data_IF_133718819610
#
_entry.id   IF_133718819610
#
_cell.length_a   1.000
_cell.length_b   1.000
_cell.length_c   1.000
_cell.angle_alpha   90.00
_cell.angle_beta   90.00
_cell.angle_gamma   90.00
#
_symmetry.space_group_name_H-M   'P 1'
#
loop_
_entity.id
_entity.type
_entity.pdbx_description
1 polymer ?
#
# COMPACT_ATOMS: atom_id res chain seq x y z
N UNK A 1 3.46 24.91 38.02
CA UNK A 1 3.59 24.99 36.89
C UNK A 1 3.05 24.33 35.93
N UNK A 2 1.71 24.32 34.90
CA UNK A 2 1.38 23.43 34.29
C UNK A 2 2.26 23.47 33.01
N UNK A 3 2.91 22.10 32.77
CA UNK A 3 4.01 22.17 31.97
C UNK A 3 2.95 22.79 30.54
N UNK A 4 3.84 23.84 30.03
CA UNK A 4 3.53 24.16 28.62
C UNK A 4 4.00 23.07 27.44
N UNK A 5 2.93 22.69 27.11
CA UNK A 5 2.66 21.71 25.66
C UNK A 5 3.41 22.40 24.76
N UNK A 6 4.21 22.94 24.41
CA UNK A 6 5.39 23.48 22.99
C UNK A 6 4.48 23.07 22.14
N UNK A 7 3.17 23.54 21.21
CA UNK A 7 2.84 22.95 19.75
C UNK A 7 3.33 23.68 19.23
N UNK A 8 4.42 23.23 18.45
CA UNK A 8 5.06 24.33 17.03
C UNK A 8 4.53 23.70 15.56
N UNK A 9 3.58 24.59 14.91
CA UNK A 9 3.28 24.49 13.78
C UNK A 9 3.98 24.64 12.26
N UNK A 10 4.08 23.55 11.60
CA UNK A 10 4.91 24.36 10.77
C UNK A 10 4.03 23.82 9.48
N UNK A 11 3.42 24.72 8.52
CA UNK A 11 3.11 24.80 6.99
C UNK A 11 3.60 24.62 5.76
N UNK A 12 3.42 24.11 4.59
CA UNK A 12 3.73 24.55 3.27
C UNK A 12 2.62 24.76 2.23
N UNK A 13 2.46 26.20 2.01
CA UNK A 13 1.60 26.64 1.34
C UNK A 13 2.48 27.58 0.40
N UNK A 14 1.75 27.73 -0.56
CA UNK A 14 2.05 28.86 -1.77
C UNK A 14 2.14 30.13 -0.72
N UNK A 15 0.95 30.32 0.00
CA UNK A 15 0.96 31.38 0.92
C UNK A 15 1.92 31.84 1.82
N UNK A 16 1.94 33.42 2.01
CA UNK A 16 3.71 33.78 2.66
C UNK A 16 2.92 34.06 4.12
N UNK A 17 1.68 34.22 4.45
CA UNK A 17 1.42 34.67 5.60
C UNK A 17 0.12 33.76 6.31
N UNK A 18 0.31 32.84 7.07
CA UNK A 18 -1.45 32.12 7.50
C UNK A 18 -2.12 33.53 9.08
N UNK A 19 -3.01 33.49 9.19
CA UNK A 19 -3.75 34.34 10.20
C UNK A 19 -4.40 33.06 10.68
N UNK A 20 -3.63 32.87 12.02
CA UNK A 20 -4.45 31.90 12.82
C UNK A 20 -5.03 31.98 14.28
N UNK A 21 -6.33 31.42 14.57
CA UNK A 21 -6.87 32.07 15.70
C UNK A 21 -7.24 30.23 16.66
N UNK A 22 -6.59 30.45 17.45
CA UNK A 22 -7.73 29.17 18.50
C UNK A 22 -8.71 29.32 19.73
N UNK A 23 -9.29 28.56 19.90
CA UNK A 23 -9.77 28.27 21.02
C UNK A 23 -9.08 27.23 22.45
N UNK A 24 -9.47 28.43 23.33
CA UNK A 24 -8.82 28.38 24.82
C UNK A 24 -10.07 26.91 25.54
N UNK A 25 -9.62 25.79 26.84
CA UNK A 25 -10.12 24.92 27.07
C UNK A 25 -11.21 25.20 28.33
N UNK A 26 -11.02 26.62 28.69
CA UNK A 26 -12.60 27.95 29.15
C UNK A 26 -13.07 28.99 28.19
N UNK A 27 -12.78 28.98 27.11
CA UNK A 27 -13.23 29.61 26.29
C UNK A 27 -14.64 28.79 25.44
N UNK A 28 -15.94 29.13 25.62
CA UNK A 28 -16.69 29.02 25.03
C UNK A 28 -17.36 29.28 24.03
N UNK A 29 -17.02 29.68 23.10
CA UNK A 29 -17.98 30.22 21.42
C UNK A 29 -17.77 32.14 21.55
N UNK A 30 -18.22 32.25 20.25
CA UNK A 30 -18.24 33.48 19.23
C UNK A 30 -16.75 34.69 19.62
N UNK A 31 -16.65 35.15 19.00
CA UNK A 31 -15.35 36.08 18.67
C UNK A 31 -14.98 36.52 19.28
N UNK A 32 -14.83 36.35 20.87
CA UNK A 32 -14.04 37.11 22.36
C UNK A 32 -13.70 36.84 22.67
N UNK A 33 -13.06 35.13 22.64
CA UNK A 33 -12.10 34.43 23.60
C UNK A 33 -10.80 34.06 22.34
N UNK A 34 -10.68 34.40 20.98
CA UNK A 34 -9.84 34.37 19.95
C UNK A 34 -8.60 34.99 20.25
N UNK A 35 -7.33 34.69 20.79
CA UNK A 35 -6.27 35.38 21.34
C UNK A 35 -5.12 34.87 19.86
N UNK A 36 -4.80 36.12 19.05
CA UNK A 36 -3.83 35.81 17.76
C UNK A 36 -2.74 35.00 18.53
N UNK A 37 -2.52 34.18 17.84
CA UNK A 37 -1.02 33.43 17.81
C UNK A 37 -0.10 34.11 16.94
N UNK A 38 0.98 34.56 18.19
CA UNK A 38 2.21 35.61 17.55
C UNK A 38 3.12 34.62 16.97
N UNK A 39 2.97 34.81 15.56
CA UNK A 39 3.52 34.01 14.30
C UNK A 39 5.56 34.36 14.62
N UNK A 40 6.34 34.07 15.00
CA UNK A 40 7.83 33.87 14.71
C UNK A 40 7.94 32.56 13.78
N UNK A 41 8.47 33.55 12.89
CA UNK A 41 9.36 32.66 11.71
C UNK A 41 9.01 31.39 11.14
N UNK A 42 7.59 31.69 10.82
CA UNK A 42 6.52 30.58 10.13
C UNK A 42 6.09 29.74 11.55
N UNK A 43 6.37 29.72 12.79
CA UNK A 43 6.20 28.82 13.66
C UNK A 43 4.66 29.40 14.44
N UNK A 44 3.68 28.52 14.99
CA UNK A 44 2.77 28.89 15.39
C UNK A 44 2.57 28.61 17.09
N UNK A 45 2.82 29.33 18.06
CA UNK A 45 3.34 28.89 19.35
C UNK A 45 1.47 28.78 19.94
N UNK A 46 0.92 27.66 20.33
CA UNK A 46 -0.10 27.41 21.60
C UNK A 46 -0.13 27.42 22.51
N UNK A 47 -1.08 27.65 23.39
CA UNK A 47 -1.00 27.52 24.59
C UNK A 47 -1.71 25.92 24.94
N UNK A 48 -0.82 25.25 25.82
CA UNK A 48 -0.80 24.21 26.23
C UNK A 48 -2.45 23.67 26.83
N UNK A 49 -3.46 23.79 26.21
CA UNK A 49 -4.95 23.84 26.62
C UNK A 49 -5.48 24.66 25.45
N UNK A 50 -5.10 24.57 24.42
CA UNK A 50 -5.91 24.41 23.21
C UNK A 50 -6.03 23.50 22.51
N UNK A 51 -7.43 23.30 22.73
CA UNK A 51 -8.24 21.94 21.62
C UNK A 51 -8.92 22.23 20.22
N UNK A 52 -8.73 23.61 19.68
CA UNK A 52 -9.10 23.90 18.41
C UNK A 52 -8.22 24.70 18.00
N UNK A 53 -7.64 24.83 16.41
CA UNK A 53 -7.25 26.05 15.70
C UNK A 53 -8.62 26.36 14.83
N UNK A 54 -8.59 27.78 14.06
CA UNK A 54 -9.76 27.96 13.73
C UNK A 54 -9.08 29.39 12.85
N UNK A 55 -8.70 29.32 11.49
CA UNK A 55 -7.90 29.90 10.83
C UNK A 55 -7.96 29.79 9.46
N UNK A 56 -7.61 30.81 8.24
CA UNK A 56 -7.34 31.99 7.15
C UNK A 56 -6.29 32.16 6.55
N UNK A 57 -6.26 31.33 5.41
CA UNK A 57 -4.83 32.15 4.53
C UNK A 57 -4.90 33.75 4.01
N UNK A 58 -4.11 34.78 4.43
CA UNK A 58 -4.53 35.97 3.30
C UNK A 58 -2.93 36.05 2.48
N UNK A 59 -3.39 36.77 1.43
CA UNK A 59 -2.19 37.70 0.71
C UNK A 59 -1.63 38.53 1.70
N UNK A 60 -0.26 39.19 1.42
CA UNK A 60 0.36 40.41 1.87
C UNK A 60 -0.36 41.46 2.29
N UNK A 61 -1.45 42.23 1.71
CA UNK A 61 -2.18 43.32 1.75
C UNK A 61 -3.38 42.80 2.44
N UNK A 62 -3.74 41.53 2.71
CA UNK A 62 -4.74 41.22 3.00
C UNK A 62 -6.21 41.11 2.60
N UNK A 63 -6.34 41.23 1.25
CA UNK A 63 -7.00 41.67 0.36
C UNK A 63 -7.36 40.58 -0.30
N UNK A 64 -7.39 39.64 -0.22
CA UNK A 64 -7.49 38.10 -0.62
C UNK A 64 -7.39 36.96 0.53
N UNK A 65 -8.33 36.22 0.34
CA UNK A 65 -8.68 35.42 1.58
C UNK A 65 -8.67 34.17 0.91
N UNK A 66 -8.44 32.80 1.60
CA UNK A 66 -8.27 31.84 1.30
C UNK A 66 -8.78 30.68 2.43
N UNK A 67 -10.23 30.73 1.78
CA UNK A 67 -10.78 30.16 2.62
C UNK A 67 -11.66 28.20 2.35
N UNK A 68 -11.67 27.49 3.14
CA UNK A 68 -12.20 26.23 2.89
C UNK A 68 -13.52 26.67 1.53
N UNK A 69 -13.54 25.72 0.67
CA UNK A 69 -14.54 26.00 -0.12
C UNK A 69 -15.95 25.34 -0.12
N UNK A 70 -16.42 24.98 1.38
CA UNK A 70 -17.11 24.54 2.03
C UNK A 70 -17.21 24.91 3.59
N UNK A 71 -18.48 25.60 4.23
CA UNK A 71 -18.65 25.68 6.10
C UNK A 71 -17.96 24.65 6.62
N UNK A 72 -17.24 24.88 7.50
CA UNK A 72 -16.85 23.98 8.45
C UNK A 72 -17.69 23.54 9.47
N UNK A 73 -17.79 22.46 10.46
CA UNK A 73 -18.96 21.94 11.12
C UNK A 73 -19.81 23.18 12.19
N UNK A 74 -19.08 24.24 12.45
CA UNK A 74 -19.47 25.21 13.04
C UNK A 74 -20.24 26.15 12.33
N UNK A 75 -20.29 26.40 11.07
CA UNK A 75 -20.91 26.19 9.88
C UNK A 75 -20.22 28.22 9.67
N UNK A 76 -19.46 27.95 9.82
CA UNK A 76 -17.65 29.37 8.96
C UNK A 76 -17.19 28.76 8.28
N UNK A 77 -17.09 30.33 7.61
CA UNK A 77 -15.83 30.08 6.62
C UNK A 77 -14.36 29.60 6.79
N UNK A 78 -13.65 29.46 7.54
CA UNK A 78 -12.92 28.75 7.82
C UNK A 78 -11.94 27.59 8.22
N UNK A 79 -10.84 27.25 8.17
CA UNK A 79 -10.30 25.94 8.33
C UNK A 79 -10.55 25.91 9.73
N UNK A 80 -10.69 24.98 10.20
CA UNK A 80 -10.71 24.25 11.30
C UNK A 80 -10.00 22.92 11.44
N UNK A 81 -9.92 22.64 12.78
CA UNK A 81 -8.57 21.37 13.22
C UNK A 81 -8.92 21.47 14.46
N UNK A 82 -9.39 20.29 15.04
CA UNK A 82 -9.57 19.75 16.13
C UNK A 82 -8.46 19.26 16.91
N UNK A 83 -7.82 19.58 18.38
CA UNK A 83 -6.30 18.95 18.82
C UNK A 83 -6.52 17.87 19.38
N UNK A 84 -6.21 16.87 19.12
CA UNK A 84 -5.68 15.45 20.03
C UNK A 84 -4.76 16.28 21.10
N UNK A 85 -5.14 15.86 22.80
CA UNK A 85 -4.20 15.74 23.53
C UNK A 85 -3.82 14.70 23.72
N UNK A 86 -2.21 14.96 22.88
CA UNK A 86 -1.01 13.74 22.81
C UNK A 86 0.15 14.54 23.17
N UNK A 87 1.01 13.20 24.12
CA UNK A 87 2.26 13.94 24.25
C UNK A 87 3.01 13.73 22.87
N UNK A 88 2.75 15.10 22.14
CA UNK A 88 3.91 14.98 20.72
C UNK A 88 5.08 15.60 21.12
N UNK A 89 5.91 15.67 20.55
CA UNK A 89 7.15 16.98 20.26
C UNK A 89 7.03 18.01 19.40
N UNK A 90 6.19 17.65 18.38
CA UNK A 90 5.65 17.99 17.08
C UNK A 90 4.27 18.33 16.77
N UNK A 91 3.54 19.02 16.17
CA UNK A 91 2.34 19.31 15.59
C UNK A 91 2.42 19.46 14.09
N UNK A 92 2.08 19.16 13.62
CA UNK A 92 2.01 19.76 11.53
C UNK A 92 0.64 20.42 11.66
N UNK A 93 0.05 21.45 10.90
CA UNK A 93 -1.36 21.68 10.38
C UNK A 93 -1.38 21.43 9.12
N UNK A 94 -1.66 20.49 7.94
CA UNK A 94 -1.83 20.39 6.58
C UNK A 94 -2.86 20.62 6.36
N UNK A 95 -2.67 21.87 5.19
CA UNK A 95 -3.97 22.00 4.29
C UNK A 95 -3.76 21.47 2.98
N UNK A 96 -4.95 20.74 2.60
CA UNK A 96 -4.80 19.88 1.12
C UNK A 96 -6.22 20.10 0.73
N UNK A 97 -6.78 20.15 -0.57
CA UNK A 97 -7.53 20.29 -1.34
C UNK A 97 -9.11 20.71 -0.44
N UNK A 98 -8.38 22.37 0.26
CA UNK A 98 -9.40 22.76 0.83
C UNK A 98 -10.25 22.21 1.97
N UNK A 99 -9.52 21.04 2.96
CA UNK A 99 -9.06 21.17 4.25
C UNK A 99 -8.05 21.02 4.79
N UNK A 100 -8.14 20.98 6.05
CA UNK A 100 -6.93 21.14 7.14
C UNK A 100 -7.35 19.93 8.42
N UNK A 101 -5.66 19.61 8.44
CA UNK A 101 -5.42 18.06 9.35
C UNK A 101 -4.84 18.80 10.46
N UNK A 102 -4.70 18.06 11.94
CA UNK A 102 -3.47 17.70 12.54
C UNK A 102 -2.59 16.79 12.33
N UNK A 103 -1.38 16.61 12.05
CA UNK A 103 -0.74 15.48 11.99
C UNK A 103 0.35 15.60 12.93
N UNK A 104 0.48 14.26 14.28
CA UNK A 104 0.76 14.18 15.15
C UNK A 104 2.41 13.57 14.72
N UNK A 105 3.93 14.24 14.84
CA UNK A 105 4.98 13.79 14.74
C UNK A 105 5.52 12.97 15.60
N UNK A 106 5.96 12.00 15.82
CA UNK A 106 6.58 11.54 16.79
C UNK A 106 8.19 11.25 16.24
N UNK A 107 8.93 11.83 16.98
CA UNK A 107 10.62 12.39 16.24
C UNK A 107 11.26 10.70 16.54
N UNK A 108 10.21 9.50 17.26
CA UNK A 108 11.04 8.35 16.97
C UNK A 108 10.04 7.22 16.05
N UNK A 109 9.29 7.81 15.16
CA UNK A 109 8.33 7.33 14.15
C UNK A 109 7.59 6.19 14.42
N UNK A 110 7.38 5.87 15.60
CA UNK A 110 6.40 5.27 16.63
C UNK A 110 4.81 5.24 15.24
N UNK A 111 4.39 6.49 15.08
CA UNK A 111 3.05 6.67 14.00
C UNK A 111 3.12 6.62 12.39
N UNK A 112 4.34 6.22 12.15
CA UNK A 112 4.70 6.26 10.06
C UNK A 112 3.96 4.40 9.78
N UNK A 113 3.83 4.76 8.67
CA UNK A 113 3.25 3.56 8.14
C UNK A 113 4.21 3.23 6.54
N UNK A 114 4.17 2.03 6.52
CA UNK A 114 4.80 1.40 4.80
C UNK A 114 3.08 1.33 4.39
N UNK A 115 2.87 1.54 3.38
CA UNK A 115 1.75 1.52 2.29
C UNK A 115 2.24 0.81 1.28
N UNK A 116 1.88 -0.51 0.84
CA UNK A 116 2.57 -1.51 0.21
C UNK A 116 1.11 -2.00 -0.77
N UNK A 117 0.58 -1.38 -1.86
CA UNK A 117 -0.29 -1.46 -2.86
C UNK A 117 -0.65 -1.91 -3.88
N UNK A 118 -1.10 -2.94 -4.10
CA UNK A 118 -1.15 -3.38 -5.70
C UNK A 118 -1.99 -1.86 -6.58
N UNK A 119 -2.27 -2.08 -7.73
CA UNK A 119 -2.53 -0.65 -8.65
C UNK A 119 -4.22 -1.31 -9.38
N UNK A 120 -4.44 -1.75 -10.40
CA UNK A 120 -5.65 -2.56 -11.44
C UNK A 120 -6.47 -3.51 -9.86
N UNK A 121 -8.02 -2.85 -9.98
CA UNK A 121 -8.50 -3.32 -9.41
C UNK A 121 -8.63 -3.05 -8.21
N UNK A 122 -7.26 -2.23 -7.21
CA UNK A 122 -6.99 -2.25 -6.28
C UNK A 122 -7.48 -0.87 -5.57
N UNK A 123 -6.12 0.10 -6.12
CA UNK A 123 -6.48 1.39 -6.22
C UNK A 123 -6.83 2.04 -7.00
N UNK A 124 -7.22 1.80 -8.52
CA UNK A 124 -7.12 2.16 -9.27
C UNK A 124 -8.40 1.63 -10.07
N UNK A 125 -9.51 2.06 -10.60
CA UNK A 125 -10.49 1.39 -11.11
C UNK A 125 -11.71 2.05 -10.24
N UNK A 126 -11.43 2.63 -9.36
CA UNK A 126 -12.73 3.59 -8.54
C UNK A 126 -12.12 5.01 -8.51
N UNK A 127 -12.62 6.05 -9.29
CA UNK A 127 -11.93 7.25 -8.99
C UNK A 127 -12.57 8.04 -7.29
N UNK A 128 -13.63 7.92 -7.00
CA UNK A 128 -13.81 8.64 -5.88
C UNK A 128 -12.85 7.95 -4.76
N UNK A 129 -12.69 6.59 -4.95
CA UNK A 129 -12.13 5.68 -4.02
C UNK A 129 -10.34 6.77 -4.06
N UNK A 130 -9.85 6.58 -4.97
CA UNK A 130 -9.08 7.11 -5.15
C UNK A 130 -7.82 8.65 -4.83
N UNK A 131 -9.40 9.46 -5.13
CA UNK A 131 -9.53 10.84 -4.74
C UNK A 131 -9.36 11.02 -3.37
N UNK A 132 -10.47 10.03 -2.52
CA UNK A 132 -10.56 9.73 -0.99
C UNK A 132 -8.56 9.68 -0.49
N UNK A 133 -7.91 8.50 -1.11
CA UNK A 133 -7.42 7.55 -0.69
C UNK A 133 -6.17 9.29 -0.80
N UNK A 134 -5.90 9.74 -1.97
CA UNK A 134 -5.00 10.69 -2.08
C UNK A 134 -5.08 12.03 -0.93
N UNK A 135 -6.25 12.65 -0.66
CA UNK A 135 -6.50 13.24 -0.05
C UNK A 135 -6.32 12.77 1.45
N UNK A 136 -6.69 11.74 2.13
CA UNK A 136 -6.35 10.96 3.17
C UNK A 136 -4.98 10.83 3.43
N UNK A 137 -4.34 11.05 2.25
CA UNK A 137 -2.73 10.40 2.53
C UNK A 137 -1.93 11.53 2.40
N UNK A 138 -2.21 12.63 1.71
CA UNK A 138 -1.46 14.14 1.64
C UNK A 138 -1.97 14.41 3.19
N UNK A 139 -2.88 14.24 3.74
CA UNK A 139 -3.55 15.26 4.87
C UNK A 139 -2.91 14.56 6.06
N UNK A 140 -2.57 13.26 6.30
CA UNK A 140 -2.32 12.71 7.27
C UNK A 140 -1.53 11.89 7.33
N UNK A 141 -1.02 10.78 6.34
CA UNK A 141 0.60 10.57 6.30
C UNK A 141 1.36 10.60 5.69
N UNK A 142 1.71 11.71 4.62
CA UNK A 142 2.24 11.96 3.92
C UNK A 142 3.38 13.07 4.97
N UNK A 143 3.59 13.70 5.10
CA UNK A 143 4.16 14.68 5.88
C UNK A 143 4.72 14.08 7.80
N UNK A 144 4.19 13.23 8.12
CA UNK A 144 4.47 12.04 9.31
C UNK A 144 5.80 11.52 8.86
N UNK A 145 5.92 10.97 7.65
CA UNK A 145 6.77 10.55 7.63
C UNK A 145 7.01 8.64 7.18
N UNK A 146 5.41 9.07 6.69
CA UNK A 146 5.03 7.60 5.94
C UNK A 146 5.63 7.22 4.65
N UNK A 147 5.60 6.34 4.44
CA UNK A 147 5.96 5.64 3.16
C UNK A 147 4.78 4.87 2.49
N UNK A 148 5.43 5.43 0.77
CA UNK A 148 4.14 4.56 0.02
C UNK A 148 5.12 3.79 -1.16
N UNK A 149 4.40 2.69 -1.51
CA UNK A 149 4.88 1.91 -2.99
C UNK A 149 4.28 1.10 -3.23
N UNK A 150 3.76 0.98 -4.96
CA UNK A 150 3.17 0.76 -5.86
C UNK A 150 3.62 -0.93 -6.10
N UNK A 151 2.75 -1.43 -5.98
CA UNK A 151 3.11 -2.87 -6.23
C UNK A 151 2.58 -3.69 -7.20
N UNK A 152 2.68 -3.50 -8.37
CA UNK A 152 1.92 -4.05 -9.79
C UNK A 152 2.31 -5.14 -10.79
N UNK A 153 2.10 -5.61 -11.57
CA UNK A 153 1.95 -6.52 -12.64
C UNK A 153 2.01 -5.73 -14.08
N UNK A 154 1.83 -3.94 -14.05
CA UNK A 154 2.60 -3.36 -15.13
C UNK A 154 3.75 -3.11 -14.68
N UNK A 155 4.28 -3.48 -16.15
CA UNK A 155 5.99 -3.28 -16.33
C UNK A 155 6.04 -1.28 -16.70
N UNK A 156 7.47 -1.00 -16.11
CA UNK A 156 7.52 0.55 -16.18
C UNK A 156 6.90 1.59 -17.40
N UNK A 157 6.40 1.30 -18.23
CA UNK A 157 5.90 2.17 -19.60
C UNK A 157 4.15 2.14 -19.04
N UNK A 158 3.75 1.05 -18.69
CA UNK A 158 2.58 1.25 -18.43
C UNK A 158 2.41 1.41 -16.86
N UNK A 159 2.90 1.39 -16.10
CA UNK A 159 3.02 2.07 -14.26
C UNK A 159 3.00 3.49 -15.10
N UNK A 160 4.24 4.03 -15.89
CA UNK A 160 3.70 5.57 -15.96
C UNK A 160 2.94 6.28 -16.80
N UNK A 161 2.30 5.55 -17.62
CA UNK A 161 1.40 6.14 -17.82
C UNK A 161 -0.32 5.50 -17.26
N UNK A 162 -0.90 5.19 -16.70
CA UNK A 162 -1.71 4.63 -15.54
C UNK A 162 -0.98 6.07 -14.43
N UNK A 163 -0.04 6.13 -13.76
CA UNK A 163 0.59 7.24 -12.65
C UNK A 163 0.34 8.18 -13.43
N UNK A 164 0.48 9.05 -14.25
CA UNK A 164 0.40 10.40 -15.08
C UNK A 164 -1.42 9.89 -15.26
N UNK A 165 -2.26 9.71 -15.73
CA UNK A 165 -3.78 9.32 -16.09
C UNK A 165 -4.42 9.56 -14.81
N UNK A 166 -4.01 9.13 -13.77
CA UNK A 166 -4.65 8.93 -12.31
C UNK A 166 -4.08 9.79 -12.12
N UNK A 167 -3.20 10.89 -12.02
CA UNK A 167 -2.37 11.19 -11.27
C UNK A 167 -2.11 10.92 -10.04
N UNK A 168 -1.33 9.78 -10.02
CA UNK A 168 -0.80 8.97 -8.70
C UNK A 168 0.40 10.10 -7.91
N UNK A 169 0.07 10.31 -6.55
CA UNK A 169 1.08 10.74 -5.72
C UNK A 169 2.54 9.84 -6.32
N UNK A 170 3.75 10.75 -6.09
CA UNK A 170 4.59 9.87 -5.89
C UNK A 170 4.95 9.03 -5.31
N UNK A 171 5.84 7.94 -5.50
CA UNK A 171 5.77 6.71 -4.23
C UNK A 171 7.47 6.45 -4.41
N UNK A 172 7.74 6.38 -3.03
CA UNK A 172 9.12 6.15 -2.53
C UNK A 172 10.00 4.77 -3.43
N UNK A 173 9.14 3.92 -3.66
CA UNK A 173 9.56 3.09 -4.85
C UNK A 173 8.42 2.67 -5.92
N UNK A 174 8.31 1.58 -6.79
CA UNK A 174 7.70 1.35 -7.72
C UNK A 174 8.09 0.02 -7.56
N UNK A 175 7.15 -1.22 -7.48
CA UNK A 175 7.54 -2.67 -7.75
C UNK A 175 7.17 -2.59 -8.92
N UNK A 176 7.35 -3.60 -9.95
CA UNK A 176 7.11 -3.62 -10.84
C UNK A 176 6.84 -4.92 -11.51
N UNK A 177 6.36 -5.37 -12.42
CA UNK A 177 6.40 -6.98 -13.31
C UNK A 177 6.54 -7.76 -12.48
N UNK A 178 5.23 -7.98 -11.32
CA UNK A 178 4.83 -8.86 -10.46
C UNK A 178 6.33 -9.14 -9.37
N UNK A 179 6.65 -7.88 -9.16
CA UNK A 179 8.16 -7.80 -7.74
C UNK A 179 9.61 -8.54 -8.58
N UNK A 180 9.69 -7.96 -10.05
CA UNK A 180 10.82 -8.83 -11.03
C UNK A 180 11.63 -7.40 -10.94
N UNK A 181 11.13 -5.56 -10.76
CA UNK A 181 11.92 -4.83 -10.80
C UNK A 181 11.20 -4.59 -9.80
N UNK A 182 12.30 -2.93 -9.28
CA UNK A 182 12.35 -2.29 -8.22
C UNK A 182 12.79 -0.94 -8.44
N UNK A 183 11.73 0.47 -8.56
CA UNK A 183 12.22 1.77 -9.18
C UNK A 183 12.23 2.81 -8.14
N UNK A 184 12.94 3.74 -8.18
CA UNK A 184 12.83 5.07 -7.48
C UNK A 184 12.88 6.19 -8.51
N UNK A 185 12.60 7.16 -8.28
CA UNK A 185 12.20 8.40 -8.42
C UNK A 185 13.06 9.43 -8.10
N UNK A 186 14.35 9.20 -8.79
CA UNK A 186 14.76 11.16 -7.66
C UNK A 186 14.91 12.12 -8.20
N UNK A 187 14.12 12.03 -9.26
CA UNK A 187 13.49 14.04 -9.89
C UNK A 187 14.95 14.36 -10.87
N UNK A 188 16.02 13.56 -10.77
CA UNK A 188 16.81 13.73 -11.50
C UNK A 188 17.33 12.67 -12.79
N UNK A 189 17.60 13.14 -14.13
CA UNK A 189 18.37 11.71 -14.90
C UNK A 189 19.46 11.06 -14.15
N UNK A 190 18.74 9.67 -14.29
CA UNK A 190 19.85 9.05 -13.72
C UNK A 190 20.89 9.00 -14.82
N UNK A 191 22.50 8.85 -14.70
CA UNK A 191 24.10 9.26 -14.86
C UNK A 191 23.92 7.68 -16.14
N UNK A 192 23.53 6.54 -15.07
CA UNK A 192 24.20 5.06 -16.26
C UNK A 192 23.11 4.71 -15.83
N UNK A 193 22.54 3.34 -16.99
CA UNK A 193 21.58 2.24 -17.28
C UNK A 193 22.81 1.33 -18.28
N UNK A 194 23.77 0.96 -17.95
CA UNK A 194 24.40 -0.11 -18.90
C UNK A 194 24.73 -1.61 -18.36
N UNK A 195 23.98 -1.61 -17.26
CA UNK A 195 23.35 -2.91 -16.76
C UNK A 195 22.78 -3.25 -16.97
N UNK A 196 21.56 -2.70 -17.43
CA UNK A 196 20.26 -3.22 -18.75
C UNK A 196 20.96 -3.80 -19.62
N UNK A 197 21.79 -3.27 -20.56
CA UNK A 197 22.19 -3.44 -22.00
C UNK A 197 22.71 -4.66 -21.68
N UNK A 198 23.83 -5.26 -20.88
CA UNK A 198 24.57 -6.48 -20.66
C UNK A 198 23.07 -7.70 -20.39
N UNK A 199 22.35 -7.47 -20.26
CA UNK A 199 21.13 -8.50 -20.39
C UNK A 199 20.16 -8.82 -21.59
N UNK A 200 20.24 -8.18 -22.30
CA UNK A 200 19.76 -7.92 -23.93
C UNK A 200 20.68 -8.17 -24.96
N UNK A 201 19.89 -8.67 -26.20
CA UNK A 201 20.60 -8.68 -27.50
C UNK A 201 20.66 -7.56 -27.91
N UNK A 202 21.78 -7.76 -29.10
CA UNK A 202 22.01 -6.52 -29.74
C UNK A 202 20.89 -6.04 -30.76
N UNK A 203 19.89 -6.03 -31.00
CA UNK A 203 18.70 -5.73 -31.51
C UNK A 203 18.15 -5.39 -30.41
N UNK A 204 17.45 -6.09 -28.89
CA UNK A 204 17.05 -5.31 -27.60
C UNK A 204 17.73 -4.29 -27.38
N UNK A 205 19.11 -4.11 -27.55
CA UNK A 205 19.68 -2.16 -27.34
C UNK A 205 19.49 -1.77 -27.70
N UNK A 206 19.00 -1.59 -29.33
CA UNK A 206 18.99 -0.58 -30.32
C UNK A 206 17.44 -0.43 -30.14
N UNK A 207 16.49 -1.02 -29.65
CA UNK A 207 14.78 -0.71 -29.28
C UNK A 207 15.26 0.22 -27.99
N UNK A 208 16.34 -0.37 -26.68
CA UNK A 208 16.15 -0.11 -25.58
C UNK A 208 16.69 1.56 -25.85
N UNK A 209 17.31 2.12 -26.72
CA UNK A 209 18.23 3.77 -27.05
C UNK A 209 16.92 4.41 -27.54
N UNK A 210 15.73 3.84 -28.55
CA UNK A 210 14.62 4.24 -28.94
C UNK A 210 14.05 4.67 -27.05
N UNK A 211 13.82 3.65 -26.71
CA UNK A 211 12.68 3.71 -25.55
C UNK A 211 12.98 3.98 -24.34
N UNK A 212 14.46 4.76 -23.88
CA UNK A 212 15.15 5.59 -23.21
C UNK A 212 15.15 7.46 -23.18
N UNK A 213 14.78 7.38 -24.40
CA UNK A 213 14.56 8.62 -25.44
C UNK A 213 13.34 9.21 -25.33
N UNK A 214 12.38 8.01 -25.10
CA UNK A 214 10.40 7.93 -24.98
C UNK A 214 10.09 8.85 -24.03
N UNK A 215 9.13 9.95 -24.26
CA UNK A 215 8.77 10.72 -23.17
C UNK A 215 7.44 10.14 -23.22
N UNK A 216 6.52 9.47 -22.66
CA UNK A 216 5.27 9.33 -22.22
C UNK A 216 4.52 10.92 -22.64
N UNK A 217 2.87 10.84 -23.45
CA UNK A 217 1.92 11.96 -23.61
C UNK A 217 1.43 12.02 -21.74
N UNK A 218 1.65 11.24 -21.23
CA UNK A 218 1.09 11.39 -19.93
C UNK A 218 1.26 10.85 -18.56
N UNK A 219 3.08 11.06 -19.29
CA UNK A 219 3.68 10.99 -17.75
C UNK A 219 3.76 11.42 -16.47
N UNK A 220 3.81 11.16 -15.50
CA UNK A 220 3.49 11.86 -14.10
C UNK A 220 4.67 12.97 -13.98
N UNK A 221 4.66 14.78 -13.83
CA UNK A 221 5.62 15.53 -13.50
C UNK A 221 6.87 15.20 -12.74
N UNK A 222 6.99 14.24 -11.90
CA UNK A 222 7.73 13.75 -10.90
C UNK A 222 8.62 12.38 -11.54
N UNK A 223 8.29 12.51 -13.51
CA UNK A 223 9.00 11.29 -14.22
C UNK A 223 8.86 11.79 -15.10
N UNK A 224 9.54 13.07 -15.74
CA UNK A 224 8.71 13.33 -17.27
C UNK A 224 9.15 12.67 -18.00
N UNK A 225 10.44 11.71 -17.93
CA UNK A 225 11.01 10.67 -19.04
C UNK A 225 11.92 9.50 -18.59
N UNK A 226 12.23 8.57 -18.72
CA UNK A 226 12.71 7.22 -18.54
C UNK A 226 13.30 7.03 -17.66
N UNK A 227 14.78 8.25 -18.23
CA UNK A 227 15.60 8.39 -17.14
C UNK A 227 15.73 8.58 -15.94
N UNK A 228 14.10 9.24 -15.50
CA UNK A 228 13.96 9.68 -13.93
C UNK A 228 13.53 8.53 -13.18
N UNK A 229 13.35 7.12 -13.44
CA UNK A 229 12.98 6.26 -13.24
C UNK A 229 14.43 5.17 -13.63
N UNK A 230 14.93 5.32 -11.88
CA UNK A 230 15.96 4.52 -11.81
C UNK A 230 16.15 3.53 -11.04
N UNK A 231 16.72 1.69 -11.77
CA UNK A 231 16.38 0.64 -10.95
C UNK A 231 17.44 0.26 -10.01
N UNK A 232 16.67 -0.32 -8.92
CA UNK A 232 17.84 -1.30 -8.04
C UNK A 232 18.31 -2.05 -8.19
N UNK A 233 19.71 -1.79 -8.39
CA UNK A 233 20.60 -2.56 -8.69
C UNK A 233 20.62 -3.76 -7.64
N UNK A 234 20.72 -3.50 -7.06
CA UNK A 234 20.98 -4.25 -5.14
C UNK A 234 19.54 -5.75 -5.72
N UNK A 235 18.33 -5.07 -6.19
CA UNK A 235 17.23 -6.17 -5.95
C UNK A 235 17.12 -6.79 -6.90
N UNK A 236 17.83 -6.69 -7.94
CA UNK A 236 18.27 -7.05 -9.64
C UNK A 236 19.38 -8.31 -9.39
N UNK A 237 20.52 -8.13 -8.46
CA UNK A 237 21.58 -8.57 -8.35
C UNK A 237 21.10 -9.79 -7.34
N UNK A 238 20.05 -9.71 -7.01
CA UNK A 238 19.63 -10.68 -5.75
C UNK A 238 18.76 -11.65 -6.54
N UNK A 239 17.83 -11.48 -7.83
CA UNK A 239 17.04 -12.14 -8.26
C UNK A 239 17.44 -12.72 -9.52
N UNK A 240 18.49 -12.09 -10.19
CA UNK A 240 18.95 -12.44 -11.73
C UNK A 240 19.75 -14.02 -12.13
N UNK A 241 20.11 -14.33 -11.25
CA UNK A 241 20.63 -15.48 -11.18
C UNK A 241 20.35 -16.81 -11.34
N UNK A 242 18.35 -16.92 -10.81
CA UNK A 242 17.34 -17.52 -10.59
C UNK A 242 16.69 -17.85 -12.09
N UNK A 243 16.51 -17.15 -12.61
CA UNK A 243 15.71 -17.11 -14.06
C UNK A 243 16.46 -16.37 -15.12
N UNK A 244 16.06 -18.10 -16.26
CA UNK A 244 16.74 -17.31 -17.92
C UNK A 244 15.06 -17.58 -18.21
N UNK A 245 15.03 -16.33 -19.05
CA UNK A 245 13.27 -16.39 -19.86
C UNK A 245 13.47 -16.55 -20.89
N UNK A 246 14.64 -17.41 -21.66
CA UNK A 246 14.94 -17.81 -22.85
C UNK A 246 14.26 -19.43 -22.38
N UNK A 247 15.01 -19.75 -20.97
CA UNK A 247 14.81 -21.19 -20.69
C UNK A 247 12.99 -21.68 -20.47
N UNK A 248 12.81 -20.39 -19.74
CA UNK A 248 11.36 -20.43 -19.11
C UNK A 248 10.19 -20.63 -20.66
N UNK A 249 10.77 -19.98 -21.66
CA UNK A 249 10.23 -19.81 -22.69
C UNK A 249 10.19 -20.88 -23.25
N UNK A 250 11.71 -21.90 -23.72
CA UNK A 250 11.94 -23.46 -24.20
C UNK A 250 10.70 -24.17 -23.29
N UNK A 251 10.77 -24.02 -22.40
CA UNK A 251 10.10 -24.84 -21.10
C UNK A 251 8.53 -25.15 -21.71
N UNK A 252 8.19 -23.72 -21.25
CA UNK A 252 6.56 -23.71 -21.59
C UNK A 252 5.90 -24.24 -23.17
N UNK A 253 6.92 -23.80 -24.27
CA UNK A 253 6.72 -24.37 -25.20
C UNK A 253 6.73 -26.11 -25.26
N UNK A 254 7.75 -26.09 -24.75
CA UNK A 254 7.86 -28.20 -24.72
C UNK A 254 6.86 -28.62 -23.99
N UNK A 255 6.60 -28.18 -23.11
CA UNK A 255 5.61 -28.91 -22.21
C UNK A 255 3.89 -28.62 -22.42
N UNK A 256 3.68 -27.57 -23.04
CA UNK A 256 2.42 -27.31 -22.98
C UNK A 256 2.03 -27.43 -24.49
N UNK A 257 1.18 -28.55 -24.60
CA UNK A 257 0.38 -28.45 -25.63
C UNK A 257 -0.71 -28.12 -26.00
N UNK A 258 -1.23 -27.04 -26.81
CA UNK A 258 -2.33 -26.14 -27.18
C UNK A 258 -2.53 -24.56 -27.15
N UNK A 259 -3.62 -23.84 -27.31
CA UNK A 259 -3.62 -22.62 -27.55
C UNK A 259 -3.12 -21.94 -26.68
N UNK A 260 -2.34 -20.70 -25.88
CA UNK A 260 -1.40 -20.47 -25.17
C UNK A 260 -0.76 -18.79 -26.12
N UNK A 261 -0.21 -17.65 -25.50
CA UNK A 261 0.09 -16.66 -25.94
C UNK A 261 1.63 -16.33 -24.67
N UNK A 262 2.32 -16.33 -25.17
CA UNK A 262 3.57 -15.47 -24.60
C UNK A 262 3.34 -14.28 -24.42
N UNK A 263 3.39 -13.35 -23.25
CA UNK A 263 3.26 -12.02 -23.40
C UNK A 263 4.66 -11.21 -23.13
N UNK A 264 4.76 -9.76 -23.75
CA UNK A 264 6.10 -8.88 -23.49
C UNK A 264 7.00 -9.63 -23.96
N UNK A 265 8.60 -9.15 -24.03
CA UNK A 265 9.49 -9.43 -24.41
C UNK A 265 10.62 -9.81 -23.38
N UNK A 266 12.16 -10.24 -23.36
CA UNK A 266 13.03 -9.59 -22.47
C UNK A 266 13.50 -8.75 -22.53
N UNK A 267 13.52 -7.49 -23.54
CA UNK A 267 13.68 -6.41 -23.11
C UNK A 267 12.87 -5.53 -21.63
N UNK A 268 11.44 -5.76 -21.82
CA UNK A 268 9.98 -5.22 -20.85
C UNK A 268 9.98 -6.04 -19.87
N UNK A 269 10.36 -7.34 -19.99
CA UNK A 269 10.46 -8.10 -18.92
C UNK A 269 11.38 -9.24 -18.76
N UNK A 270 12.41 -8.82 -18.61
CA UNK A 270 13.92 -9.58 -18.82
C UNK A 270 13.72 -10.98 -17.27
N UNK A 271 12.86 -10.82 -16.29
CA UNK A 271 13.35 -11.48 -15.27
C UNK A 271 11.97 -12.10 -15.05
N UNK A 272 10.77 -11.70 -15.84
CA UNK A 272 9.42 -12.54 -16.13
C UNK A 272 8.76 -13.31 -17.32
N UNK A 273 8.52 -13.83 -16.97
CA UNK A 273 7.61 -14.86 -18.41
C UNK A 273 6.17 -15.19 -17.60
N UNK A 274 5.56 -14.44 -18.71
CA UNK A 274 3.85 -14.20 -17.79
C UNK A 274 3.49 -14.64 -19.10
N UNK A 275 2.95 -15.47 -19.52
CA UNK A 275 1.59 -16.95 -20.06
C UNK A 275 0.39 -16.27 -20.49
N UNK A 276 -0.40 -16.03 -21.18
CA UNK A 276 -1.96 -16.04 -20.85
C UNK A 276 -2.58 -17.32 -21.73
N UNK A 277 -3.18 -17.99 -21.09
CA UNK A 277 -3.53 -19.37 -21.14
C UNK A 277 -4.91 -20.15 -20.84
N UNK A 278 -5.72 -20.90 -21.54
CA UNK A 278 -6.89 -20.96 -20.61
C UNK A 278 -6.67 -21.53 -19.25
N UNK A 279 -8.35 -21.50 -18.71
CA UNK A 279 -8.33 -22.25 -17.61
C UNK A 279 -8.90 -23.81 -18.48
N UNK A 280 -9.28 -24.07 -18.89
CA UNK A 280 -9.18 -25.87 -19.35
C UNK A 280 -7.76 -26.33 -20.15
N UNK A 281 -6.70 -25.54 -20.33
CA UNK A 281 -5.30 -26.10 -20.31
C UNK A 281 -4.55 -26.12 -19.26
N UNK A 282 -4.99 -24.87 -18.65
CA UNK A 282 -4.36 -24.83 -17.29
C UNK A 282 -4.78 -26.02 -16.31
N UNK A 283 -5.95 -26.42 -16.10
CA UNK A 283 -6.30 -27.48 -15.29
C UNK A 283 -6.21 -28.73 -16.03
N UNK A 284 -5.48 -28.86 -17.28
CA UNK A 284 -5.38 -30.31 -17.46
C UNK A 284 -3.77 -30.83 -17.18
N UNK A 285 -3.09 -29.44 -17.21
CA UNK A 285 -1.52 -29.34 -16.56
C UNK A 285 -1.58 -29.77 -15.24
N UNK A 286 -2.08 -29.22 -14.20
CA UNK A 286 -2.21 -28.88 -12.74
C UNK A 286 -3.02 -29.93 -12.13
N UNK A 287 -3.95 -29.75 -12.94
CA UNK A 287 -4.88 -31.20 -11.96
C UNK A 287 -4.23 -32.39 -10.91
N UNK A 288 -3.05 -32.78 -11.82
CA UNK A 288 -2.15 -33.61 -11.09
C UNK A 288 -1.05 -32.71 -10.13
N UNK A 289 -0.76 -32.15 -8.89
CA UNK A 289 0.26 -31.64 -8.78
C UNK A 289 1.44 -32.23 -8.51
N UNK A 290 1.82 -33.74 -8.72
CA UNK A 290 2.55 -34.50 -8.88
C UNK A 290 3.40 -34.71 -10.13
N UNK A 291 2.47 -33.92 -11.47
CA UNK A 291 3.10 -34.11 -12.88
C UNK A 291 4.16 -33.95 -13.18
N UNK A 292 4.76 -34.41 -13.76
CA UNK A 292 6.08 -33.77 -14.56
C UNK A 292 6.52 -32.20 -14.63
N UNK A 293 5.47 -31.95 -15.14
CA UNK A 293 5.09 -30.34 -15.69
C UNK A 293 4.73 -29.50 -14.23
N UNK A 294 4.43 -29.96 -13.52
CA UNK A 294 3.90 -29.27 -11.81
C UNK A 294 5.41 -29.30 -11.14
N UNK A 295 5.91 -30.58 -11.04
CA UNK A 295 7.35 -30.45 -10.74
C UNK A 295 8.62 -29.81 -11.41
N UNK A 296 8.72 -29.77 -12.23
CA UNK A 296 9.48 -28.82 -12.77
C UNK A 296 9.33 -27.44 -12.83
N UNK A 297 8.17 -27.20 -13.02
CA UNK A 297 7.82 -25.81 -12.99
C UNK A 297 8.02 -24.97 -11.52
N UNK A 298 7.67 -26.10 -10.71
CA UNK A 298 7.83 -25.87 -8.87
C UNK A 298 9.39 -25.70 -8.51
N UNK A 299 10.11 -26.43 -9.26
CA UNK A 299 11.84 -26.68 -9.16
C UNK A 299 11.86 -25.45 -9.78
N UNK A 300 11.75 -24.78 -10.42
CA UNK A 300 12.73 -24.14 -11.16
C UNK A 300 12.47 -22.70 -11.11
N UNK A 301 10.80 -22.55 -10.85
CA UNK A 301 10.22 -20.98 -11.10
C UNK A 301 8.97 -21.02 -9.83
N UNK A 302 9.09 -19.48 -9.34
CA UNK A 302 7.98 -18.92 -8.83
C UNK A 302 6.85 -18.54 -9.78
N UNK A 303 5.71 -19.38 -9.18
CA UNK A 303 4.24 -18.85 -10.12
C UNK A 303 3.63 -17.88 -9.18
N UNK A 304 3.09 -17.51 -10.49
CA UNK A 304 1.95 -16.37 -9.89
C UNK A 304 1.33 -16.69 -10.77
N UNK A 305 -0.36 -17.10 -10.57
CA UNK A 305 -1.56 -16.89 -11.69
C UNK A 305 -2.88 -15.83 -11.17
N UNK A 306 -3.20 -15.11 -12.06
CA UNK A 306 -3.89 -13.99 -11.65
C UNK A 306 -4.95 -14.02 -13.18
N UNK A 307 -6.02 -12.84 -13.18
CA UNK A 307 -6.76 -13.07 -14.63
C UNK A 307 -8.23 -13.32 -13.76
N UNK A 308 -8.93 -13.54 -14.34
CA UNK A 308 -10.93 -13.48 -14.75
C UNK A 308 -11.34 -14.22 -15.94
N UNK A 309 -12.36 -14.67 -15.73
CA UNK A 309 -13.30 -15.26 -16.82
C UNK A 309 -12.63 -16.74 -17.47
N UNK A 310 -12.28 -17.26 -18.68
CA UNK A 310 -11.89 -18.08 -19.30
C UNK A 310 -10.39 -18.22 -19.85
N UNK A 311 -9.42 -17.19 -18.76
CA UNK A 311 -8.14 -17.20 -19.81
C UNK A 311 -7.47 -16.96 -18.04
N UNK A 312 -6.17 -17.12 -17.97
CA UNK A 312 -5.49 -16.70 -16.94
C UNK A 312 -4.29 -16.54 -17.19
N UNK A 313 -3.65 -15.16 -16.46
CA UNK A 313 -1.97 -15.06 -16.70
C UNK A 313 -1.47 -16.15 -15.37
N UNK A 314 -0.61 -17.11 -16.23
CA UNK A 314 0.85 -17.70 -15.41
C UNK A 314 2.02 -17.37 -15.53
N UNK A 315 2.79 -16.28 -14.61
CA UNK A 315 3.13 -15.49 -14.39
C UNK A 315 4.39 -16.45 -13.52
N UNK A 316 5.71 -16.82 -14.82
CA UNK A 316 7.21 -17.63 -13.68
C UNK A 316 8.25 -16.13 -13.94
N UNK A 317 8.64 -16.73 -12.45
CA UNK A 317 9.61 -15.58 -11.43
C UNK A 317 10.59 -16.35 -10.94
N UNK A 318 11.60 -15.62 -11.30
CA UNK A 318 12.81 -15.89 -10.17
C UNK A 318 12.39 -16.32 -8.82
N UNK A 319 12.93 -17.09 -7.81
CA UNK A 319 12.47 -17.82 -6.94
C UNK A 319 12.15 -16.98 -5.83
N UNK A 320 12.86 -15.60 -5.27
CA UNK A 320 13.40 -14.81 -4.31
C UNK A 320 12.00 -13.64 -4.95
N UNK A 321 11.57 -14.08 -6.39
CA UNK A 321 10.92 -12.52 -6.65
C UNK A 321 9.75 -12.97 -6.63
N UNK A 322 8.45 -12.31 -6.88
CA UNK A 322 7.25 -12.23 -6.87
C UNK A 322 6.86 -10.40 -5.98
N UNK A 323 5.45 -10.61 -5.80
CA UNK A 323 4.99 -9.36 -4.59
C UNK A 323 5.66 -8.87 -3.48
N UNK A 324 6.00 -10.42 -2.67
CA UNK A 324 6.53 -10.56 -1.41
C UNK A 324 7.69 -10.48 -1.37
N UNK A 325 8.32 -10.99 -2.43
CA UNK A 325 9.72 -10.80 -2.32
C UNK A 325 10.59 -9.72 -2.23
N UNK A 326 10.22 -8.76 -3.61
CA UNK A 326 10.31 -6.94 -3.49
C UNK A 326 10.07 -6.42 -2.36
N UNK A 327 8.55 -6.37 -1.45
CA UNK A 327 7.66 -6.05 -0.83
C UNK A 327 9.04 -5.62 0.61
N UNK A 328 9.55 -7.37 0.64
CA UNK A 328 10.10 -7.18 2.15
C UNK A 328 11.43 -6.28 1.64
N UNK A 329 12.05 -6.65 0.80
CA UNK A 329 13.41 -6.10 0.23
C UNK A 329 12.97 -4.47 0.52
N UNK A 330 12.27 -3.65 0.06
CA UNK A 330 11.94 -2.63 0.07
C UNK A 330 11.51 -1.59 0.82
N UNK A 331 10.86 -2.62 2.26
CA UNK A 331 10.36 -2.81 3.76
C UNK A 331 11.83 -2.23 4.64
N UNK A 332 12.74 -3.35 4.37
CA UNK A 332 13.66 -3.43 5.02
C UNK A 332 14.35 -2.08 4.84
N UNK A 333 14.60 -1.81 3.70
CA UNK A 333 15.59 -0.78 2.87
C UNK A 333 14.85 0.47 3.30
N UNK A 334 13.36 0.63 3.27
CA UNK A 334 13.12 1.87 4.01
C UNK A 334 13.08 1.91 5.58
N UNK A 335 13.36 0.99 6.35
CA UNK A 335 13.47 0.79 8.05
C UNK A 335 12.32 0.03 8.31
N UNK A 336 11.42 -0.37 7.71
CA UNK A 336 10.01 -0.23 8.31
C UNK A 336 9.69 -1.89 9.08
N UNK A 337 9.04 -2.00 9.65
CA UNK A 337 9.16 -3.46 10.28
C UNK A 337 7.50 -4.12 9.73
N UNK A 338 7.21 -5.26 9.39
CA UNK A 338 6.14 -6.00 8.95
C UNK A 338 4.90 -5.28 9.69
N UNK A 339 4.87 -5.45 11.29
CA UNK A 339 3.66 -4.36 11.87
C UNK A 339 2.94 -3.13 11.12
N UNK A 340 4.63 -1.99 10.97
CA UNK A 340 3.92 -1.25 10.49
C UNK A 340 3.68 -1.15 8.90
N UNK A 341 4.14 -2.17 8.47
CA UNK A 341 3.58 -2.20 7.20
C UNK A 341 2.18 -2.67 6.76
N UNK A 342 1.58 -2.48 5.95
CA UNK A 342 0.29 -2.62 5.01
C UNK A 342 0.28 -2.72 3.75
N UNK A 343 -0.01 -4.34 3.40
CA UNK A 343 0.02 -4.30 2.03
C UNK A 343 -1.66 -4.27 1.44
N UNK A 344 -1.47 -4.30 0.35
CA UNK A 344 -2.83 -3.86 -0.77
C UNK A 344 -3.22 -4.93 -1.68
N UNK A 345 -4.29 -5.75 -2.03
CA UNK A 345 -4.54 -6.15 -3.42
C UNK A 345 -6.03 -6.66 -3.07
N UNK A 346 -6.01 -7.18 -4.68
CA UNK A 346 -7.41 -7.75 -5.03
C UNK A 346 -7.49 -9.03 -5.88
N UNK A 347 -6.22 -9.91 -6.17
CA UNK A 347 -6.05 -10.75 -7.12
C UNK A 347 -5.09 -11.85 -6.81
N UNK A 348 -4.93 -13.01 -7.62
CA UNK A 348 -4.22 -13.80 -6.90
C UNK A 348 -2.44 -13.86 -7.19
N UNK A 349 -2.14 -12.80 -7.80
CA UNK A 349 -0.80 -12.42 -7.84
C UNK A 349 -0.48 -11.92 -6.17
N UNK A 350 -1.44 -11.24 -5.63
CA UNK A 350 -0.92 -10.62 -4.13
C UNK A 350 -0.97 -11.75 -2.88
N UNK A 351 -1.51 -13.02 -3.27
CA UNK A 351 -1.19 -13.62 -2.38
C UNK A 351 -0.46 -14.29 -1.24
N UNK A 352 0.63 -14.15 -2.38
CA UNK A 352 2.41 -14.03 -0.99
C UNK A 352 2.43 -13.43 -0.42
N UNK A 353 2.05 -11.88 -0.51
CA UNK A 353 1.63 -10.65 0.45
C UNK A 353 1.20 -11.14 1.58
N UNK A 354 0.01 -11.79 1.19
CA UNK A 354 -0.92 -12.00 2.21
C UNK A 354 -0.83 -12.97 3.15
N UNK A 355 -0.18 -13.95 2.54
CA UNK A 355 0.62 -15.22 3.52
C UNK A 355 1.55 -14.76 4.22
N UNK A 356 2.04 -13.79 4.58
CA UNK A 356 2.76 -13.24 5.67
C UNK A 356 2.62 -13.52 6.84
N UNK A 357 3.11 -13.78 7.14
CA UNK A 357 2.69 -13.95 8.91
C UNK A 357 2.46 -12.88 9.65
N UNK A 358 3.29 -11.67 9.66
CA UNK A 358 3.30 -10.33 10.04
C UNK A 358 2.69 -9.32 9.41
N UNK A 359 2.54 -9.15 8.35
CA UNK A 359 1.88 -7.65 7.27
C UNK A 359 0.69 -7.85 7.44
N UNK A 360 0.24 -6.40 7.69
CA UNK A 360 -1.19 -6.00 7.64
C UNK A 360 -1.30 -6.15 6.30
N UNK A 361 -2.50 -7.45 6.15
CA UNK A 361 -3.22 -6.80 4.64
C UNK A 361 -4.65 -6.47 4.85
N UNK A 362 -4.71 -6.08 3.10
CA UNK A 362 -5.88 -4.79 2.97
C UNK A 362 -6.98 -5.98 2.04
N UNK A 363 -7.71 -6.35 2.11
CA UNK A 363 -8.22 -7.17 0.90
C UNK A 363 -9.52 -5.71 0.82
N UNK A 364 -9.57 -6.01 -0.85
CA UNK A 364 -10.36 -4.76 -1.54
C UNK A 364 -11.57 -5.72 -1.44
N UNK A 365 -12.93 -4.98 -1.48
CA UNK A 365 -14.20 -5.52 -1.70
C UNK A 365 -14.51 -6.24 -2.92
N UNK A 366 -14.16 -5.65 -3.93
CA UNK A 366 -14.25 -6.13 -5.31
C UNK A 366 -13.16 -7.59 -5.55
N UNK A 367 -12.21 -7.74 -4.28
CA UNK A 367 -11.20 -8.92 -4.89
C UNK A 367 -11.53 -10.26 -5.27
N UNK A 368 -10.91 -10.62 -6.14
CA UNK A 368 -11.05 -11.69 -7.10
C UNK A 368 -11.49 -13.09 -6.23
N UNK A 369 -12.62 -14.19 -6.44
CA UNK A 369 -12.68 -15.02 -5.46
C UNK A 369 -11.66 -15.87 -5.44
N UNK A 370 -10.69 -15.91 -6.03
CA UNK A 370 -8.95 -16.64 -5.40
C UNK A 370 -8.53 -15.93 -4.18
N UNK A 371 -7.90 -14.60 -4.16
CA UNK A 371 -7.65 -13.93 -3.08
C UNK A 371 -8.48 -14.36 -1.80
N UNK A 372 -9.71 -13.71 -2.17
CA UNK A 372 -10.85 -14.37 -0.63
C UNK A 372 -10.80 -15.32 -0.29
N UNK A 373 -10.80 -16.46 -1.24
CA UNK A 373 -10.96 -17.84 -0.48
C UNK A 373 -9.67 -18.26 -0.21
N UNK A 374 -8.44 -17.92 -0.48
CA UNK A 374 -7.64 -17.83 -0.26
C UNK A 374 -7.32 -17.49 1.83
N UNK A 375 -7.37 -15.90 1.90
CA UNK A 375 -7.75 -15.77 2.83
C UNK A 375 -8.93 -16.35 4.00
N UNK A 376 -10.32 -16.84 3.37
CA UNK A 376 -10.94 -17.50 4.59
C UNK A 376 -10.62 -19.07 5.22
N UNK A 377 -9.99 -19.51 4.00
CA UNK A 377 -8.78 -20.49 4.54
C UNK A 377 -8.24 -20.83 5.46
N UNK A 378 -7.36 -19.64 5.13
CA UNK A 378 -6.25 -19.09 6.64
C UNK A 378 -7.15 -18.91 7.84
N UNK A 379 -7.85 -18.05 7.34
CA UNK A 379 -8.85 -17.83 9.23
C UNK A 379 -9.40 -19.18 10.03
N UNK A 380 -9.46 -20.51 8.91
CA UNK A 380 -10.44 -21.55 9.56
C UNK A 380 -9.31 -22.32 9.61
N UNK A 381 -8.39 -22.01 9.32
CA UNK A 381 -7.24 -22.71 10.17
C UNK A 381 -6.13 -22.08 11.23
N UNK A 382 -6.50 -20.68 11.54
CA UNK A 382 -6.33 -20.07 12.25
C UNK A 382 -7.36 -19.89 13.63
N UNK A 383 -8.91 -20.40 13.31
CA UNK A 383 -9.32 -21.02 14.26
C UNK A 383 -9.81 -22.06 14.54
N UNK A 384 -9.74 -23.34 13.92
CA UNK A 384 -9.04 -24.70 14.53
C UNK A 384 -7.96 -24.97 15.19
N UNK A 385 -6.53 -24.15 14.87
CA UNK A 385 -5.96 -24.19 15.92
C UNK A 385 -5.46 -23.46 16.85
N UNK A 386 -6.65 -22.65 17.26
CA UNK A 386 -6.55 -21.67 18.47
C UNK A 386 -7.96 -22.67 19.31
N UNK A 387 -8.63 -23.89 18.98
CA UNK A 387 -10.05 -24.24 19.28
C UNK A 387 -9.14 -25.38 20.25
N UNK A 388 -8.27 -26.15 19.52
CA UNK A 388 -7.84 -27.50 19.60
C UNK A 388 -6.45 -27.15 20.73
N UNK A 389 -6.45 -26.45 21.24
CA UNK A 389 -5.49 -26.00 22.79
C UNK A 389 -6.29 -25.37 24.08
N UNK A 390 -7.92 -25.70 24.17
CA UNK A 390 -8.27 -25.89 25.57
C UNK A 390 -8.17 -26.94 26.10
N UNK A 391 -8.30 -27.08 27.37
CA UNK A 391 -8.70 -28.34 28.26
C UNK A 391 -9.85 -28.57 27.80
N UNK A 392 -10.09 -30.01 27.79
CA UNK A 392 -11.94 -30.63 27.83
C UNK A 392 -12.40 -30.31 29.36
N UNK A 393 -13.06 -29.21 29.26
CA UNK A 393 -14.31 -29.33 30.42
C UNK A 393 -15.54 -29.34 30.46
N UNK A 394 -16.37 -30.36 30.55
CA UNK A 394 -17.98 -30.84 30.13
C UNK A 394 -18.44 -29.96 31.03
N UNK A 395 -19.98 -29.44 30.33
CA UNK A 395 -20.09 -28.13 30.80
C UNK A 395 -20.77 -28.42 32.39
N UNK A 396 -20.76 -28.05 33.71
CA UNK A 396 -21.67 -28.10 34.45
C UNK A 396 -21.78 -26.13 34.45
N UNK A 397 -23.13 -26.36 35.17
CA UNK A 397 -23.97 -25.18 35.62
C UNK A 397 -23.86 -24.34 36.29
N UNK A 398 -24.18 -22.74 36.48
CA UNK A 398 -24.51 -22.08 37.40
C UNK A 398 -23.34 -21.45 38.30
N UNK A 399 -22.97 -19.78 38.55
CA UNK A 399 -23.68 -19.03 39.07
C UNK A 399 -23.65 -17.85 38.81
N UNK A 400 -24.74 -16.92 39.00
CA UNK A 400 -24.79 -15.39 38.64
C UNK A 400 -23.55 -14.54 39.51
N UNK A 401 -23.08 -13.38 39.01
CA UNK A 401 -23.09 -11.66 39.48
C UNK A 401 -22.24 -10.97 39.28
N UNK A 402 -22.25 -9.49 39.10
CA UNK A 402 -21.50 -8.77 38.11
C UNK A 402 -20.46 -7.83 38.96
N UNK A 403 -19.12 -7.50 38.82
CA UNK A 403 -18.59 -6.84 39.45
C UNK A 403 -16.99 -6.56 39.10
N UNK A 404 -16.13 -5.29 38.28
CA UNK A 404 -15.34 -4.92 38.60
C UNK A 404 -14.57 -4.37 37.52
N UNK A 405 -14.49 -2.69 37.29
CA UNK A 405 -13.81 -1.86 36.37
C UNK A 405 -12.25 -1.95 36.39
N UNK A 406 -11.75 -2.32 35.40
CA UNK A 406 -10.27 -1.64 34.80
C UNK A 406 -9.96 -1.07 33.46
N UNK A 407 -9.65 -0.43 33.61
CA UNK A 407 -8.70 0.15 31.93
C UNK A 407 -7.56 -0.29 31.75
N UNK A 408 -6.96 -0.70 31.05
CA UNK A 408 -5.75 -0.07 30.43
C UNK A 408 -5.59 0.64 29.09
N UNK A 409 -5.03 1.31 28.72
CA UNK A 409 -3.93 2.45 28.12
C UNK A 409 -3.23 1.10 26.80
N UNK A 410 -3.23 1.33 25.32
CA UNK A 410 -2.78 1.20 24.21
C UNK A 410 -2.84 0.42 22.67
N UNK A 411 -2.43 1.02 21.80
CA UNK A 411 -2.99 0.89 20.72
C UNK A 411 -2.86 -0.41 19.97
N UNK A 412 -4.11 -1.24 19.87
CA UNK A 412 -4.16 -2.23 19.35
C UNK A 412 -4.98 -2.38 18.15
N UNK A 413 -4.18 -2.23 16.54
CA UNK A 413 -4.75 -3.34 15.79
C UNK A 413 -5.87 -2.65 15.28
N UNK A 414 -5.80 -2.16 14.17
CA UNK A 414 -6.97 -1.76 12.93
C UNK A 414 -6.77 -2.91 12.02
N UNK A 415 -7.38 -3.94 12.03
CA UNK A 415 -7.39 -4.90 10.35
C UNK A 415 -8.85 -4.76 10.11
N UNK A 416 -9.43 -4.53 8.19
CA UNK A 416 -11.05 -4.15 8.41
C UNK A 416 -10.81 -5.55 8.26
N UNK A 417 -12.46 -5.77 8.47
CA UNK A 417 -12.49 -7.18 8.05
C UNK A 417 -13.94 -7.34 6.74
N UNK A 418 -13.71 -8.09 6.23
CA UNK A 418 -14.78 -8.72 5.00
C UNK A 418 -16.37 -9.12 5.73
N UNK A 419 -17.15 -8.05 5.41
CA UNK A 419 -18.47 -8.73 5.80
C UNK A 419 -18.93 -9.70 4.98
N UNK A 420 -19.06 -11.45 5.00
CA UNK A 420 -19.66 -11.82 4.68
C UNK A 420 -21.46 -12.31 4.43
N UNK A 421 -22.09 -11.66 3.54
CA UNK A 421 -23.51 -11.50 3.32
C UNK A 421 -23.57 -12.38 2.29
N UNK A 422 -23.13 -13.33 2.09
CA UNK A 422 -23.76 -14.83 1.06
C UNK A 422 -23.05 -16.02 0.70
N UNK A 423 -23.82 -17.11 0.68
CA UNK A 423 -23.11 -18.42 0.63
C UNK A 423 -23.22 -18.25 -1.51
N UNK A 424 -22.40 -18.72 -1.65
CA UNK A 424 -22.03 -18.81 -2.65
C UNK A 424 -20.92 -20.36 -2.56
N UNK A 425 -21.47 -21.18 -3.32
CA UNK A 425 -20.28 -22.49 -3.28
C UNK A 425 -20.00 -22.67 -4.66
N UNK A 426 -18.60 -22.06 -4.66
CA UNK A 426 -17.55 -22.18 -5.46
C UNK A 426 -16.46 -23.03 -5.02
N UNK A 427 -16.44 -23.99 -5.22
CA UNK A 427 -15.27 -24.67 -5.18
C UNK A 427 -14.09 -24.51 -5.80
N UNK A 428 -13.37 -24.00 -5.02
CA UNK A 428 -11.83 -23.51 -5.78
C UNK A 428 -10.82 -24.26 -6.71
N UNK A 429 -10.68 -23.72 -7.60
CA UNK A 429 -9.71 -24.64 -8.53
C UNK A 429 -8.39 -25.17 -7.91
N UNK A 430 -8.32 -26.21 -7.83
CA UNK A 430 -7.92 -27.57 -6.91
C UNK A 430 -6.09 -27.15 -7.21
N UNK A 431 -5.76 -26.23 -8.49
CA UNK A 431 -4.12 -25.89 -8.56
C UNK A 431 -3.60 -24.15 -7.80
N UNK A 432 -4.62 -23.71 -7.06
CA UNK A 432 -4.03 -22.66 -6.48
C UNK A 432 -3.66 -22.95 -4.75
N UNK A 433 -4.47 -24.39 -4.58
CA UNK A 433 -3.90 -24.74 -2.84
C UNK A 433 -2.18 -25.02 -2.68
N UNK A 434 -1.82 -26.03 -4.05
CA UNK A 434 -0.23 -26.41 -3.84
C UNK A 434 0.84 -25.25 -4.17
N UNK A 435 -0.13 -24.58 -4.79
CA UNK A 435 1.60 -23.48 -5.27
C UNK A 435 1.94 -22.56 -4.38
N UNK A 436 1.53 -22.00 -3.39
CA UNK A 436 1.67 -21.28 -2.22
C UNK A 436 1.88 -22.66 -0.85
N UNK A 437 3.44 -22.14 -0.37
CA UNK A 437 3.25 -22.79 1.02
C UNK A 437 2.27 -23.09 1.74
N UNK A 438 2.18 -23.58 2.25
CA UNK A 438 0.91 -23.22 4.04
C UNK A 438 2.19 -22.62 5.09
N UNK A 439 1.82 -21.48 5.40
CA UNK A 439 2.46 -20.84 6.51
C UNK A 439 2.07 -21.74 7.86
N UNK A 440 3.40 -21.64 9.00
CA UNK A 440 3.18 -22.37 10.33
C UNK A 440 2.76 -21.50 11.19
N UNK A 441 1.42 -21.49 11.62
CA UNK A 441 0.64 -20.68 12.33
C UNK A 441 0.28 -20.12 13.89
N UNK A 442 0.75 -18.79 14.30
CA UNK A 442 0.73 -18.40 15.69
C UNK A 442 -0.27 -17.15 15.36
N UNK A 443 -1.44 -16.77 16.23
CA UNK A 443 -2.09 -15.97 16.37
C UNK A 443 -2.11 -15.58 18.26
N UNK A 444 -1.72 -14.44 18.52
CA UNK A 444 -1.99 -13.90 20.11
C UNK A 444 -3.79 -13.93 19.88
N UNK A 445 -4.36 -14.42 21.64
CA UNK A 445 -5.40 -13.84 21.89
C UNK A 445 -6.14 -12.91 21.92
N UNK A 446 -7.10 -11.78 21.21
CA UNK A 446 -7.89 -11.36 22.03
C UNK A 446 -9.22 -10.86 21.21
N UNK A 447 -10.50 -10.51 20.99
CA UNK A 447 -11.46 -10.39 20.68
C UNK A 447 -11.75 -8.70 20.92
N UNK A 448 -11.73 -7.70 20.31
CA UNK A 448 -12.40 -6.58 20.80
C UNK A 448 -13.96 -5.99 19.72
N UNK A 449 -15.18 -5.95 20.75
CA UNK A 449 -16.72 -5.25 20.19
C UNK A 449 -16.26 -4.21 19.29
N UNK A 450 -17.21 -4.13 18.08
CA UNK A 450 -17.16 -3.03 17.05
C UNK A 450 -17.75 -1.69 17.91
N UNK A 451 -16.67 -0.54 17.39
CA UNK A 451 -17.64 0.81 17.72
C UNK A 451 -17.34 1.14 16.00
N UNK A 452 -18.35 2.10 15.75
CA UNK A 452 -18.73 2.57 14.03
C UNK A 452 -17.41 3.78 14.34
N UNK A 453 -16.96 3.96 12.89
CA UNK A 453 -16.29 4.60 12.43
C UNK A 453 -16.56 5.87 12.65
N UNK A 454 -15.64 7.30 12.85
CA UNK A 454 -15.87 8.78 13.39
C UNK A 454 -14.54 9.29 13.15
#
# INVERSE_FOLDING_TARGET
MKQQQKVQIRYSTGWRLAVVHYEATNALGSCNGWTDADLQEGILCLPSDAERIEFVFKDKLSNLWDNPPRLNRLNRSNYLVDLEKRNCEELLVVVADGEAAAVYVDPKGANKVLIVTDLDGTLIGHDEYLASFKKHWTLHHFWRGSKLVYNTGRNLKDFLNAAGEHRLPKPDFAILGVGTEVYTFPGVSAPDHSHFCSLLTPEEQEKHQEDMAHRGECWPEWCPERLFAKLEKEWIDSIRHQFSRKEAEEFIRRELEGEFYINGNAFHDPMRLSVSIPVSLLEQHIKDPHSSFCSQLKRGYKVCISGGGDWRYLDLLPKNGGKLGATLFVMRKLGFTPERTMVCGDSGNDIDMFAHPTLLGCCVGNAHEVLVTFLKKQAKVNYQTSAGNGPSESPTEMNTNPTSKRHPDSPQQAAAMVDAGNELEGEEPFFLRDMYPTPNVHLSKQPRKYAPWS
#
